data_IF_621489354556
#
_entry.id   IF_621489354556
#
_cell.length_a   1.000
_cell.length_b   1.000
_cell.length_c   1.000
_cell.angle_alpha   90.00
_cell.angle_beta   90.00
_cell.angle_gamma   90.00
#
_symmetry.space_group_name_H-M   'P 1'
#
loop_
_entity.id
_entity.type
_entity.pdbx_description
1 polymer ?
#
# COMPACT_ATOMS: atom_id res chain seq x y z
N UNK A 1 -25.70 -24.13 3.88
CA UNK A 1 -24.87 -23.06 4.07
C UNK A 1 -24.88 -21.79 3.21
N UNK A 2 -25.22 -20.59 4.02
CA UNK A 2 -25.59 -19.54 3.18
C UNK A 2 -24.42 -18.90 3.12
N UNK A 3 -24.06 -18.83 1.70
CA UNK A 3 -23.47 -17.85 0.85
C UNK A 3 -23.84 -16.74 0.75
N UNK A 4 -22.81 -15.53 1.80
CA UNK A 4 -22.68 -14.45 1.71
C UNK A 4 -22.05 -14.17 0.38
N UNK A 5 -23.34 -13.66 -0.18
CA UNK A 5 -22.97 -12.91 -1.86
C UNK A 5 -21.85 -11.76 -1.43
N UNK A 6 -20.62 -11.98 -1.87
CA UNK A 6 -19.66 -11.32 -1.95
C UNK A 6 -19.76 -10.30 -3.23
N UNK A 7 -19.52 -9.24 -2.98
CA UNK A 7 -20.00 -7.93 -4.12
C UNK A 7 -19.65 -8.13 -5.42
N UNK A 8 -19.70 -7.47 -6.06
CA UNK A 8 -19.06 -7.23 -7.37
C UNK A 8 -17.66 -7.08 -6.83
N UNK A 9 -16.62 -7.06 -7.89
CA UNK A 9 -15.37 -6.95 -8.34
C UNK A 9 -14.45 -7.71 -7.08
N UNK A 10 -15.08 -8.44 -6.57
CA UNK A 10 -14.38 -9.82 -6.00
C UNK A 10 -13.75 -11.03 -6.77
N UNK A 11 -12.46 -10.90 -6.94
CA UNK A 11 -12.10 -12.32 -7.61
C UNK A 11 -11.26 -13.44 -6.39
N UNK A 12 -11.47 -14.63 -6.44
CA UNK A 12 -10.82 -15.24 -5.39
C UNK A 12 -9.86 -16.42 -6.39
N UNK A 13 -8.75 -16.02 -5.85
CA UNK A 13 -7.13 -17.19 -7.11
C UNK A 13 -6.82 -17.76 -5.75
N UNK A 14 -6.50 -19.04 -6.97
CA UNK A 14 -5.49 -20.07 -6.01
C UNK A 14 -4.72 -20.66 -7.11
N UNK A 15 -3.82 -21.56 -7.01
CA UNK A 15 -2.60 -21.97 -7.90
C UNK A 15 -2.01 -23.01 -6.88
N UNK A 16 -1.24 -23.67 -7.83
CA UNK A 16 -0.22 -24.82 -7.36
C UNK A 16 0.30 -24.75 -6.32
N UNK A 17 0.81 -25.33 -4.89
CA UNK A 17 1.34 -25.32 -3.52
C UNK A 17 2.63 -24.72 -3.50
N UNK A 18 3.37 -24.67 -4.76
CA UNK A 18 4.83 -24.27 -5.07
C UNK A 18 4.48 -22.93 -5.53
N UNK A 19 3.33 -22.63 -6.07
CA UNK A 19 3.52 -20.98 -6.54
C UNK A 19 2.90 -20.24 -5.08
N UNK A 20 1.83 -20.97 -4.53
CA UNK A 20 1.31 -19.79 -3.39
C UNK A 20 2.80 -20.30 -2.26
N UNK A 21 3.46 -20.63 -2.17
CA UNK A 21 4.56 -20.87 -1.29
C UNK A 21 5.29 -19.92 -1.53
N UNK A 22 5.84 -20.05 -2.94
CA UNK A 22 6.68 -19.03 -3.22
C UNK A 22 6.20 -17.33 -3.23
N UNK A 23 5.13 -17.13 -3.46
CA UNK A 23 4.08 -15.85 -3.37
C UNK A 23 4.21 -15.62 -2.15
N UNK A 24 4.38 -16.31 -1.02
CA UNK A 24 4.12 -15.79 0.28
C UNK A 24 4.87 -15.64 1.18
N UNK A 25 6.52 -16.20 0.67
CA UNK A 25 7.81 -15.55 0.59
C UNK A 25 7.91 -14.51 0.41
N UNK A 26 7.90 -14.27 -0.93
CA UNK A 26 8.17 -12.95 -1.73
C UNK A 26 7.75 -11.77 -1.25
N UNK A 27 6.43 -12.09 -0.78
CA UNK A 27 5.45 -11.05 -0.01
C UNK A 27 6.04 -10.60 1.61
N UNK A 28 6.60 -11.62 2.24
CA UNK A 28 7.54 -12.07 3.71
C UNK A 28 6.05 -12.65 5.22
N UNK A 29 4.99 -13.32 3.97
CA UNK A 29 4.08 -14.35 4.67
C UNK A 29 4.55 -15.79 5.33
N UNK A 30 5.63 -15.47 5.74
CA UNK A 30 6.16 -16.69 6.04
C UNK A 30 7.00 -17.00 7.62
N UNK A 31 6.99 -18.31 8.16
CA UNK A 31 7.66 -18.18 9.44
C UNK A 31 8.99 -18.75 9.63
N UNK A 32 9.81 -18.58 10.04
CA UNK A 32 11.27 -19.25 9.84
C UNK A 32 10.96 -20.55 10.45
N UNK A 33 10.15 -21.13 11.66
CA UNK A 33 10.29 -22.67 11.88
C UNK A 33 9.38 -23.20 10.54
N UNK A 34 9.88 -24.24 10.03
CA UNK A 34 9.53 -24.96 9.29
C UNK A 34 7.69 -25.99 9.59
N UNK A 35 7.87 -26.48 10.62
CA UNK A 35 7.00 -26.61 11.14
C UNK A 35 5.49 -25.95 11.52
N UNK A 36 5.73 -24.82 11.71
CA UNK A 36 4.97 -23.27 12.50
C UNK A 36 4.33 -22.86 10.84
N UNK A 37 5.18 -22.90 10.10
CA UNK A 37 5.05 -22.01 8.62
C UNK A 37 3.78 -23.13 8.05
N UNK A 38 4.40 -24.80 8.15
CA UNK A 38 3.15 -25.72 7.56
C UNK A 38 2.08 -25.65 7.75
N UNK A 39 1.63 -25.39 9.22
CA UNK A 39 0.36 -25.27 9.83
C UNK A 39 -0.87 -24.50 9.40
N UNK A 40 -1.83 -25.06 8.74
CA UNK A 40 -2.63 -24.31 7.43
C UNK A 40 -3.82 -23.47 8.50
N UNK A 41 -3.90 -23.59 10.20
CA UNK A 41 -4.84 -22.86 10.73
C UNK A 41 -3.52 -21.64 11.26
N UNK A 42 -2.36 -21.41 11.33
CA UNK A 42 -1.44 -20.48 11.48
C UNK A 42 -1.37 -19.85 10.17
N UNK A 43 -2.38 -18.47 9.86
CA UNK A 43 -2.49 -17.56 9.02
C UNK A 43 -1.69 -16.04 9.49
N UNK A 44 -1.47 -15.75 8.73
CA UNK A 44 -1.15 -14.07 9.68
C UNK A 44 -1.65 -13.07 10.22
N UNK A 45 -3.14 -12.86 9.21
CA UNK A 45 -3.94 -12.67 8.91
C UNK A 45 -3.90 -10.94 8.65
N UNK A 46 -3.16 -10.65 7.55
CA UNK A 46 -2.78 -9.69 7.09
C UNK A 46 -3.23 -9.41 5.81
N UNK A 47 -4.00 -8.14 5.63
CA UNK A 47 -4.39 -7.53 4.48
C UNK A 47 -3.34 -6.88 3.90
N UNK A 48 -2.91 -7.07 2.86
CA UNK A 48 -2.22 -6.39 1.66
C UNK A 48 -2.66 -5.80 0.48
N UNK A 49 -2.68 -4.57 0.38
CA UNK A 49 -3.08 -3.63 -1.26
C UNK A 49 -1.85 -2.90 -1.97
N UNK A 50 -1.75 -3.09 -3.12
CA UNK A 50 -0.80 -2.97 -3.81
C UNK A 50 -1.48 -2.62 -5.00
N UNK A 51 -0.90 -1.03 -5.64
CA UNK A 51 -1.21 -0.07 -7.00
C UNK A 51 -0.25 -0.79 -7.18
N UNK A 52 -0.36 -1.15 -8.38
CA UNK A 52 1.00 -1.93 -9.55
C UNK A 52 1.39 -0.71 -10.54
N UNK A 53 0.54 -0.14 -11.09
CA UNK A 53 1.20 1.30 -11.95
C UNK A 53 1.70 2.10 -10.77
N UNK A 54 1.28 2.23 -9.54
CA UNK A 54 2.30 3.55 -9.48
C UNK A 54 3.01 2.76 -8.36
N UNK A 55 3.33 1.19 -8.30
CA UNK A 55 4.58 0.50 -7.65
C UNK A 55 4.18 0.92 -5.66
N UNK A 56 3.15 1.26 -5.98
CA UNK A 56 2.77 1.44 -4.19
C UNK A 56 2.30 -0.13 -3.41
N UNK A 57 2.57 -0.23 -2.01
CA UNK A 57 2.31 -1.40 -1.60
C UNK A 57 2.32 -0.91 0.10
N UNK A 58 0.99 -1.16 0.45
CA UNK A 58 1.23 -1.48 1.72
C UNK A 58 0.36 -2.87 2.80
N UNK A 59 0.59 -2.09 3.88
CA UNK A 59 -0.33 -3.51 4.77
C UNK A 59 -1.00 -3.02 6.15
N UNK A 60 -2.07 -3.95 6.70
CA UNK A 60 -2.73 -3.71 7.60
C UNK A 60 -3.17 -5.45 8.35
N UNK A 61 -3.55 -4.88 9.43
CA UNK A 61 -4.14 -6.22 10.36
C UNK A 61 -5.57 -6.35 9.57
N UNK A 62 -6.01 -7.85 9.12
CA UNK A 62 -7.51 -7.54 8.64
C UNK A 62 -8.53 -7.94 9.64
N UNK A 63 -7.95 -8.11 10.94
CA UNK A 63 -8.86 -7.91 12.55
C UNK A 63 -9.05 -6.15 12.40
N UNK A 64 -8.69 -5.41 12.47
CA UNK A 64 -8.65 -4.01 12.48
C UNK A 64 -9.72 -3.29 12.09
N UNK A 65 -10.39 -2.37 13.11
CA UNK A 65 -11.23 -1.43 13.23
C UNK A 65 -11.72 -1.32 11.32
N UNK A 66 -12.77 -1.36 10.34
CA UNK A 66 -12.83 -0.62 9.04
C UNK A 66 -12.52 0.41 9.26
N UNK A 67 -12.50 1.46 10.07
CA UNK A 67 -12.12 2.94 10.02
C UNK A 67 -10.54 2.56 9.48
N UNK A 68 -9.71 2.13 10.32
CA UNK A 68 -8.54 1.85 9.82
C UNK A 68 -8.19 1.31 8.90
N UNK A 69 -8.70 0.51 8.66
CA UNK A 69 -8.51 -0.30 7.04
C UNK A 69 -8.82 0.48 5.66
N UNK A 70 -9.66 0.97 6.35
CA UNK A 70 -9.95 2.34 5.19
C UNK A 70 -9.38 3.47 4.97
N UNK A 71 -8.70 3.94 6.27
CA UNK A 71 -7.68 4.82 6.00
C UNK A 71 -6.28 4.15 5.62
N UNK A 72 -5.52 3.14 6.10
CA UNK A 72 -4.27 2.55 5.35
C UNK A 72 -4.46 3.06 3.66
N UNK A 73 -6.09 2.22 3.20
CA UNK A 73 -6.31 2.24 1.51
C UNK A 73 -6.03 3.99 1.28
N UNK A 74 -6.78 4.85 2.05
CA UNK A 74 -6.98 6.18 1.56
C UNK A 74 -5.58 6.83 1.34
N UNK A 75 -4.66 6.96 2.57
CA UNK A 75 -3.22 7.27 2.89
C UNK A 75 -2.31 6.79 2.23
N UNK A 76 -2.23 5.33 1.75
CA UNK A 76 -1.54 4.86 1.19
C UNK A 76 -1.36 4.60 -0.55
N UNK A 77 -2.44 4.27 -0.83
CA UNK A 77 -3.15 3.86 -2.29
C UNK A 77 -3.90 5.50 -2.60
N UNK A 78 -4.78 5.76 -2.27
CA UNK A 78 -5.67 6.89 -2.96
C UNK A 78 -4.94 7.91 -2.59
N UNK A 79 -3.54 8.34 -1.84
CA UNK A 79 -3.00 10.34 -2.03
C UNK A 79 -2.28 10.01 -2.90
N UNK A 80 -2.55 11.84 -3.01
CA UNK A 80 -1.56 11.78 -4.16
C UNK A 80 -0.34 12.11 -3.83
N UNK A 81 0.61 11.63 -4.82
CA UNK A 81 2.10 11.68 -4.56
C UNK A 81 2.32 13.12 -4.39
N UNK A 82 2.42 13.74 -3.00
CA UNK A 82 2.88 14.97 -2.61
C UNK A 82 4.51 15.16 -2.05
N UNK A 83 5.23 14.13 -2.65
CA UNK A 83 6.35 13.97 -2.21
C UNK A 83 7.49 14.79 -3.60
N UNK A 84 8.64 15.54 -3.40
CA UNK A 84 9.40 16.15 -3.94
C UNK A 84 10.78 15.18 -3.31
N UNK A 85 11.51 14.34 -4.18
CA UNK A 85 12.87 13.53 -4.65
C UNK A 85 13.67 15.01 -5.22
N UNK A 86 14.68 15.35 -4.81
CA UNK A 86 15.21 16.26 -5.09
C UNK A 86 14.94 17.73 -5.36
N UNK A 87 13.91 18.35 -4.80
CA UNK A 87 13.20 19.59 -5.60
C UNK A 87 12.23 18.60 -6.55
N UNK A 88 12.31 17.34 -7.19
CA UNK A 88 11.49 17.34 -8.46
C UNK A 88 10.30 17.05 -8.01
N UNK A 89 9.53 17.21 -8.12
CA UNK A 89 7.96 16.60 -7.59
C UNK A 89 7.32 16.13 -8.64
N UNK A 90 7.39 15.05 -8.45
CA UNK A 90 6.46 13.70 -9.40
C UNK A 90 5.03 14.04 -9.11
N UNK A 91 4.74 14.28 -10.60
CA UNK A 91 3.19 14.33 -10.63
C UNK A 91 2.61 13.11 -10.69
N UNK A 92 1.17 13.21 -9.38
CA UNK A 92 0.41 11.89 -9.52
C UNK A 92 -0.31 11.71 -10.86
N UNK A 93 0.18 10.34 -11.28
CA UNK A 93 -0.53 10.06 -13.09
C UNK A 93 -2.07 10.24 -12.66
N UNK A 94 -2.41 9.56 -11.55
CA UNK A 94 -3.73 9.97 -11.34
C UNK A 94 -4.34 10.92 -11.04
N UNK A 95 -3.73 12.02 -10.61
CA UNK A 95 -4.03 13.16 -10.22
C UNK A 95 -3.86 13.97 -11.39
N UNK A 96 -5.17 14.32 -12.03
CA UNK A 96 -5.58 15.32 -13.13
C UNK A 96 -5.56 16.84 -12.27
N UNK A 97 -4.33 17.58 -11.92
CA UNK A 97 -4.29 18.39 -10.98
C UNK A 97 -4.60 20.07 -12.53
N UNK A 98 -5.72 20.31 -12.42
CA UNK A 98 -6.07 21.53 -13.58
C UNK A 98 -5.37 22.64 -12.70
N UNK A 99 -4.31 22.84 -13.32
CA UNK A 99 -3.27 23.80 -12.98
C UNK A 99 -4.08 25.60 -13.12
N UNK A 100 -4.92 25.67 -11.99
CA UNK A 100 -5.18 27.38 -11.67
C UNK A 100 -4.19 27.78 -10.85
N UNK A 101 -3.07 29.02 -11.09
CA UNK A 101 -2.45 29.82 -10.48
C UNK A 101 -0.96 29.64 -10.44
N UNK A 102 -0.46 30.53 -11.26
CA UNK A 102 0.85 30.86 -10.65
C UNK A 102 1.27 31.09 -9.22
N UNK A 103 2.35 30.39 -8.72
CA UNK A 103 2.63 30.36 -7.48
C UNK A 103 4.02 31.98 -7.54
N UNK A 104 3.66 32.91 -7.43
CA UNK A 104 5.39 33.34 -7.45
C UNK A 104 5.87 33.36 -6.08
N UNK A 105 7.20 32.84 -6.36
CA UNK A 105 8.28 32.21 -5.39
C UNK A 105 8.82 33.34 -5.13
N UNK A 106 8.89 33.68 -3.72
CA UNK A 106 9.63 34.57 -3.05
C UNK A 106 10.87 33.99 -2.82
N UNK A 107 11.93 34.32 -2.94
CA UNK A 107 13.74 34.01 -2.22
C UNK A 107 13.33 33.81 -1.26
N UNK A 108 14.71 32.59 -0.78
CA UNK A 108 14.61 32.16 0.56
C UNK A 108 15.39 32.52 1.47
N UNK A 109 15.13 32.81 2.68
CA UNK A 109 15.88 33.80 3.38
C UNK A 109 17.41 33.37 3.99
N UNK A 110 18.28 33.80 3.44
CA UNK A 110 20.08 32.83 3.86
C UNK A 110 19.78 33.10 5.44
N UNK A 111 20.12 31.44 6.13
CA UNK A 111 20.28 31.48 7.65
C UNK A 111 22.26 31.39 7.58
N UNK A 112 22.08 32.58 7.79
CA UNK A 112 23.86 33.15 8.70
C UNK A 112 24.06 32.36 9.87
N UNK A 113 24.83 31.30 10.27
CA UNK A 113 25.18 31.04 11.39
C UNK A 113 26.25 31.70 12.18
N UNK A 114 25.94 32.55 13.24
CA UNK A 114 26.90 33.06 13.83
C UNK A 114 27.80 32.30 14.61
N UNK A 115 28.72 32.42 14.63
CA UNK A 115 30.07 31.88 15.49
C UNK A 115 29.98 32.10 16.98
#
# INVERSE_FOLDING_TARGET
MNSKEVGTGWTFLTGKPDDILLLRKSLGFFYNDPKEDADRNNHSGMIVVGTEPLMRWTMCEGGANREWIATVIRTEMDAPFQGAVDGVRQADPAVHVQSTGTVKRAAPALHVHRK
#
